data_IF_387131884081
#
_entry.id   IF_387131884081
#
_cell.length_a   1.000
_cell.length_b   1.000
_cell.length_c   1.000
_cell.angle_alpha   90.00
_cell.angle_beta   90.00
_cell.angle_gamma   90.00
#
_symmetry.space_group_name_H-M   'P 1'
#
loop_
_entity.id
_entity.type
_entity.pdbx_description
1 polymer ?
#
# COMPACT_ATOMS: atom_id res chain seq x y z
N UNK A 1 8.98 -18.68 1.73
CA UNK A 1 7.68 -18.27 0.58
C UNK A 1 7.28 -16.87 0.80
N UNK A 2 7.46 -16.40 0.44
CA UNK A 2 6.58 -14.68 0.40
C UNK A 2 5.24 -14.98 -0.02
N UNK A 3 4.62 -15.14 1.17
CA UNK A 3 3.24 -14.92 0.71
C UNK A 3 3.05 -13.36 0.36
N UNK A 4 2.72 -13.12 -1.25
CA UNK A 4 2.27 -11.91 -1.79
C UNK A 4 1.08 -11.86 -1.68
N UNK A 5 -0.38 -11.86 -0.49
CA UNK A 5 -1.61 -12.08 -0.27
C UNK A 5 -1.77 -10.30 0.04
N UNK A 6 -2.99 -10.43 -0.65
CA UNK A 6 -3.74 -9.33 -0.09
C UNK A 6 -4.68 -9.55 1.18
N UNK A 7 -4.29 -8.55 1.86
CA UNK A 7 -5.12 -8.23 3.06
C UNK A 7 -5.49 -6.89 3.24
N UNK A 8 -7.00 -6.93 3.59
CA UNK A 8 -7.43 -5.69 4.15
C UNK A 8 -6.99 -5.36 5.11
N UNK A 9 -6.31 -4.45 5.36
CA UNK A 9 -6.00 -3.36 6.85
C UNK A 9 -6.56 -2.17 7.17
N UNK A 10 -6.68 -2.19 8.15
CA UNK A 10 -7.49 -0.54 8.79
C UNK A 10 -5.99 0.43 8.93
N UNK A 11 -6.01 1.53 8.77
CA UNK A 11 -4.80 2.31 8.34
C UNK A 11 -5.29 3.81 9.26
N UNK A 12 -4.56 4.20 9.68
CA UNK A 12 -4.70 5.99 10.18
C UNK A 12 -4.25 6.84 9.25
N UNK A 13 -4.99 7.26 8.35
CA UNK A 13 -4.77 8.41 7.52
C UNK A 13 -4.97 10.19 8.21
N UNK A 14 -4.29 10.94 8.42
CA UNK A 14 -4.33 11.74 9.31
C UNK A 14 -4.40 12.83 8.54
N UNK A 15 -3.52 12.88 7.22
CA UNK A 15 -4.00 14.30 6.33
C UNK A 15 -3.45 13.55 5.19
N UNK A 16 -3.89 14.25 3.85
CA UNK A 16 -4.04 14.39 2.50
C UNK A 16 -2.92 15.51 2.36
N UNK A 17 -1.50 15.08 1.11
CA UNK A 17 -0.77 16.01 1.14
C UNK A 17 -0.46 16.14 -0.35
N UNK A 18 -1.16 16.75 -1.27
CA UNK A 18 -1.11 16.66 -2.39
C UNK A 18 -1.70 15.67 -2.58
N UNK A 19 -0.99 14.97 -3.36
CA UNK A 19 -1.19 13.08 -3.97
C UNK A 19 -0.99 11.80 -3.25
N UNK A 20 -0.89 12.74 -1.97
CA UNK A 20 -0.13 11.20 -1.03
C UNK A 20 -0.49 11.40 0.47
N UNK A 21 -1.05 10.63 0.81
CA UNK A 21 -1.68 10.43 2.11
C UNK A 21 -0.70 10.19 3.49
N UNK A 22 -0.55 11.18 4.34
CA UNK A 22 0.39 10.92 5.65
C UNK A 22 -0.91 10.11 6.62
N UNK A 23 0.52 8.96 6.73
CA UNK A 23 -0.74 7.78 7.41
C UNK A 23 0.40 7.69 9.18
N UNK A 24 0.16 7.59 10.10
CA UNK A 24 0.68 7.24 11.41
C UNK A 24 0.47 5.98 12.15
N UNK A 25 -0.17 5.51 11.24
CA UNK A 25 -0.66 4.09 12.38
C UNK A 25 -1.19 2.86 11.17
N UNK A 26 -0.56 2.01 11.58
CA UNK A 26 -1.38 0.50 10.76
C UNK A 26 -0.52 -0.23 9.35
N UNK A 27 0.73 0.59 9.33
CA UNK A 27 1.91 0.24 8.28
C UNK A 27 3.07 0.15 8.65
N UNK A 28 3.96 -0.55 8.44
CA UNK A 28 5.22 -1.08 8.90
C UNK A 28 5.87 -0.68 7.46
N UNK A 29 7.25 -0.29 7.97
CA UNK A 29 8.23 -0.12 7.03
C UNK A 29 8.36 -1.18 6.34
N UNK A 30 8.73 -1.32 4.56
CA UNK A 30 8.25 -2.45 3.97
C UNK A 30 7.23 -3.42 3.52
N UNK A 31 6.26 -3.04 4.17
CA UNK A 31 4.83 -2.96 3.95
C UNK A 31 4.23 -2.32 2.37
N UNK A 32 4.02 -3.57 1.48
CA UNK A 32 3.57 -3.31 0.28
C UNK A 32 1.98 -2.58 0.15
N UNK A 33 1.67 -1.65 0.09
CA UNK A 33 0.73 -1.03 -0.37
C UNK A 33 -0.05 -0.77 -1.32
N UNK A 34 -1.17 -1.31 -1.99
CA UNK A 34 -2.06 -1.79 -3.34
C UNK A 34 -2.08 -0.32 -3.36
N UNK A 35 -2.20 0.57 -4.47
CA UNK A 35 -2.46 2.00 -4.90
C UNK A 35 -3.05 1.75 -5.78
N UNK A 36 -2.88 0.93 -6.86
CA UNK A 36 -3.65 0.50 -8.47
C UNK A 36 -4.27 -0.54 -8.33
N UNK A 37 -5.63 -0.84 -9.59
CA UNK A 37 -5.84 -2.10 -9.52
C UNK A 37 -7.18 -3.00 -8.81
N UNK A 38 -7.43 -2.21 -7.72
CA UNK A 38 -8.06 -2.63 -6.72
C UNK A 38 -9.28 -3.55 -7.36
N UNK A 39 -10.06 -2.90 -7.99
CA UNK A 39 -11.05 -3.56 -8.76
C UNK A 39 -11.10 -4.90 -8.78
N UNK A 40 -10.04 -5.81 -9.04
CA UNK A 40 -9.66 -6.55 -9.80
C UNK A 40 -9.40 -7.35 -8.22
N UNK A 41 -9.00 -6.95 -7.45
CA UNK A 41 -8.19 -7.37 -5.83
C UNK A 41 -8.91 -7.76 -5.18
N UNK A 42 -9.23 -8.97 -4.43
CA UNK A 42 -10.14 -9.37 -3.01
C UNK A 42 -8.99 -9.85 -1.93
N UNK A 43 -9.67 -10.07 -0.77
CA UNK A 43 -8.60 -10.42 0.45
C UNK A 43 -8.38 -12.33 0.16
N UNK A 44 -7.16 -12.11 0.21
CA UNK A 44 -6.83 -13.66 0.26
C UNK A 44 -6.49 -14.26 -0.94
N UNK A 45 -6.47 -12.99 -2.38
CA UNK A 45 -5.82 -13.37 -3.41
C UNK A 45 -4.41 -13.17 -3.25
N UNK A 46 -3.61 -13.75 -3.96
CA UNK A 46 -2.30 -13.30 -5.19
C UNK A 46 -2.00 -13.11 -5.70
N UNK A 47 -1.00 -11.62 -5.33
CA UNK A 47 -1.15 -10.76 -6.58
C UNK A 47 0.42 -10.69 -6.57
N UNK A 48 0.46 -10.50 -7.68
CA UNK A 48 2.35 -10.17 -8.48
C UNK A 48 2.36 -8.71 -8.10
N UNK A 49 3.13 -8.54 -7.02
CA UNK A 49 3.36 -7.05 -6.76
C UNK A 49 4.37 -6.29 -7.67
N UNK A 50 4.05 -5.39 -8.63
CA UNK A 50 5.41 -4.77 -9.71
C UNK A 50 5.50 -3.56 -8.52
N UNK A 51 7.03 -3.20 -8.76
CA UNK A 51 7.26 -1.90 -7.97
C UNK A 51 6.81 -0.58 -9.13
N UNK A 52 5.73 0.20 -8.16
CA UNK A 52 5.45 0.94 -8.67
C UNK A 52 6.57 1.94 -7.86
N UNK A 53 6.83 2.72 -9.34
CA UNK A 53 8.35 3.44 -8.96
C UNK A 53 8.07 4.62 -8.46
N UNK A 54 8.21 4.05 -7.27
CA UNK A 54 8.10 5.36 -6.17
C UNK A 54 8.82 6.60 -6.44
N UNK A 55 8.30 7.64 -6.47
CA UNK A 55 9.14 8.83 -6.62
C UNK A 55 9.98 9.15 -5.25
N UNK A 56 10.98 9.44 -5.54
CA UNK A 56 11.55 9.42 -4.14
C UNK A 56 10.86 11.09 -3.73
N UNK A 57 11.00 10.29 -1.96
CA UNK A 57 10.50 11.44 -0.60
C UNK A 57 11.22 12.52 -0.86
N UNK A 58 11.47 13.55 -1.78
CA UNK A 58 12.19 14.43 -1.31
C UNK A 58 12.31 14.67 0.07
N UNK A 59 13.20 15.15 1.18
CA UNK A 59 13.25 15.70 2.39
C UNK A 59 13.24 17.09 2.11
#
# INVERSE_FOLDING_TARGET
MTKNQVETREVVATQAVGDKWLITSGLKPGDKVIVSGLQKVRPGVTVKAEAERAAPAVQ
#
